data_IF_347170188896
#
_entry.id   IF_347170188896
#
_cell.length_a   1.000
_cell.length_b   1.000
_cell.length_c   1.000
_cell.angle_alpha   90.00
_cell.angle_beta   90.00
_cell.angle_gamma   90.00
#
_symmetry.space_group_name_H-M   'P 1'
#
loop_
_entity.id
_entity.type
_entity.pdbx_description
1 polymer ?
#
# COMPACT_ATOMS: atom_id res chain seq x y z
N UNK A 1 11.88 28.90 10.44
CA UNK A 1 11.75 28.09 9.18
C UNK A 1 10.35 27.51 9.25
N UNK A 2 9.75 26.90 10.35
CA UNK A 2 8.29 26.21 10.14
C UNK A 2 7.37 27.63 10.82
N UNK A 3 7.77 29.16 10.48
CA UNK A 3 6.58 29.92 10.97
C UNK A 3 6.07 30.52 9.48
N UNK A 4 6.84 30.88 8.42
CA UNK A 4 6.53 31.32 7.33
C UNK A 4 5.49 29.71 6.43
N UNK A 5 6.12 28.70 7.06
CA UNK A 5 5.51 27.75 6.01
C UNK A 5 4.20 27.60 6.85
N UNK A 6 3.44 27.51 8.44
CA UNK A 6 2.41 27.57 9.07
C UNK A 6 1.76 28.77 8.88
N UNK A 7 2.42 29.78 8.65
CA UNK A 7 1.90 31.08 8.53
C UNK A 7 0.75 31.15 6.91
N UNK A 8 1.39 30.42 6.20
CA UNK A 8 1.06 30.98 4.74
C UNK A 8 0.17 29.17 4.21
N UNK A 9 -0.43 28.68 5.35
CA UNK A 9 -1.25 27.50 5.39
C UNK A 9 -0.37 26.28 4.59
N UNK A 10 0.94 25.76 5.23
CA UNK A 10 1.58 24.55 4.78
C UNK A 10 1.81 24.75 3.08
N UNK A 11 2.28 25.91 2.55
CA UNK A 11 2.90 25.95 1.76
C UNK A 11 4.22 25.16 1.36
N UNK A 12 4.60 24.92 0.42
CA UNK A 12 6.08 24.14 -0.33
C UNK A 12 6.74 24.75 0.32
N UNK A 13 8.11 24.46 0.92
CA UNK A 13 9.18 25.11 1.42
C UNK A 13 10.05 25.98 0.05
N UNK A 14 9.85 24.64 -1.44
CA UNK A 14 10.51 25.17 -2.52
C UNK A 14 9.72 26.77 -2.74
N UNK A 15 8.14 26.32 -2.87
CA UNK A 15 7.65 27.74 -3.47
C UNK A 15 7.89 29.14 -2.65
N UNK A 16 7.83 28.29 -1.01
CA UNK A 16 8.40 30.13 -0.02
C UNK A 16 10.05 30.48 -0.81
N UNK A 17 10.81 29.92 -1.14
CA UNK A 17 12.10 30.30 -1.53
C UNK A 17 12.09 30.45 -3.10
N UNK A 18 11.23 30.55 -3.79
CA UNK A 18 10.79 31.26 -4.86
C UNK A 18 9.71 32.38 -4.80
N UNK A 19 9.19 32.42 -3.86
CA UNK A 19 8.31 33.72 -3.43
C UNK A 19 9.45 34.53 -2.80
N UNK A 20 10.72 34.39 -2.29
CA UNK A 20 11.54 35.62 -1.53
C UNK A 20 12.53 35.85 -2.47
N UNK A 21 12.64 34.66 -3.61
CA UNK A 21 13.75 35.13 -4.79
C UNK A 21 12.74 36.61 -5.55
N UNK A 22 11.60 36.39 -5.63
CA UNK A 22 10.90 37.04 -6.52
C UNK A 22 10.71 38.25 -5.47
N UNK A 23 11.44 39.21 -4.58
CA UNK A 23 11.04 39.93 -3.41
C UNK A 23 10.05 39.91 -3.02
N UNK A 24 8.91 39.15 -2.97
CA UNK A 24 7.31 39.31 -2.45
C UNK A 24 7.90 39.37 -0.99
N UNK A 25 7.52 41.16 -0.45
CA UNK A 25 7.31 41.59 1.00
C UNK A 25 6.31 40.57 2.00
N UNK A 26 7.42 39.72 2.79
CA UNK A 26 6.30 39.35 3.94
C UNK A 26 6.65 40.16 5.39
N UNK A 27 6.96 41.51 5.39
CA UNK A 27 6.98 42.42 6.79
C UNK A 27 8.52 41.80 7.19
N UNK A 28 9.04 41.09 6.17
CA UNK A 28 10.54 40.22 7.31
C UNK A 28 11.66 40.37 6.57
N UNK A 29 13.35 40.73 7.43
CA UNK A 29 14.02 40.72 6.62
C UNK A 29 14.84 39.33 6.18
N UNK A 30 14.05 38.50 5.01
CA UNK A 30 14.93 37.12 4.79
C UNK A 30 15.72 36.94 4.06
N UNK A 31 16.75 36.33 4.15
CA UNK A 31 17.29 35.84 3.36
C UNK A 31 17.76 34.45 2.81
N UNK A 32 18.19 34.47 1.61
CA UNK A 32 18.04 32.77 1.06
C UNK A 32 18.72 32.22 1.77
N UNK A 33 20.24 32.73 2.61
CA UNK A 33 20.56 31.15 3.09
C UNK A 33 20.01 30.90 4.47
N UNK A 34 19.06 31.83 5.14
CA UNK A 34 18.19 31.34 6.24
C UNK A 34 17.14 30.10 5.75
N UNK A 35 17.09 30.33 4.84
CA UNK A 35 15.74 29.51 4.19
C UNK A 35 15.81 27.89 4.13
N UNK A 36 16.38 27.52 5.40
CA UNK A 36 16.55 26.01 5.35
C UNK A 36 14.96 25.18 5.00
N UNK A 37 15.72 23.90 4.76
CA UNK A 37 14.35 22.74 4.04
C UNK A 37 13.91 22.40 5.87
N UNK A 38 12.77 22.14 5.75
CA UNK A 38 11.92 22.56 6.99
C UNK A 38 10.94 20.78 6.87
N UNK A 39 10.91 19.68 7.40
CA UNK A 39 10.24 18.50 6.99
C UNK A 39 9.01 18.74 8.47
N UNK A 40 7.92 19.43 7.74
CA UNK A 40 6.79 19.31 8.73
C UNK A 40 5.76 18.03 9.01
N UNK A 41 6.10 17.44 10.05
CA UNK A 41 5.30 16.26 10.31
C UNK A 41 3.92 16.21 9.66
N UNK A 42 3.13 16.96 10.33
CA UNK A 42 1.64 16.78 9.73
C UNK A 42 1.63 17.06 8.37
N UNK A 43 2.46 17.73 7.85
CA UNK A 43 2.52 18.03 5.92
C UNK A 43 2.97 16.42 5.28
N UNK A 44 4.12 15.93 5.88
CA UNK A 44 4.83 14.70 5.94
C UNK A 44 3.68 13.61 5.35
N UNK A 45 3.03 13.50 6.67
CA UNK A 45 1.78 12.62 7.10
C UNK A 45 0.78 12.62 6.05
N UNK A 46 0.25 13.88 5.88
CA UNK A 46 -0.99 14.48 4.71
C UNK A 46 -0.61 14.39 3.30
N UNK A 47 0.78 14.55 2.85
CA UNK A 47 0.97 14.96 1.51
C UNK A 47 1.84 13.63 1.08
N UNK A 48 2.11 12.84 2.26
CA UNK A 48 3.11 11.51 1.50
C UNK A 48 2.05 11.18 0.65
N UNK A 49 2.81 10.71 -0.55
CA UNK A 49 2.19 10.11 -1.88
C UNK A 49 3.21 8.56 -1.97
N UNK A 50 2.04 7.45 -1.48
CA UNK A 50 2.46 6.45 -1.88
C UNK A 50 3.07 6.37 -2.90
N UNK A 51 4.06 5.22 -2.47
CA UNK A 51 5.42 4.79 -3.01
C UNK A 51 5.00 3.85 -4.06
N UNK A 52 5.59 3.52 -5.44
CA UNK A 52 5.36 2.24 -6.01
C UNK A 52 6.62 1.45 -5.58
N UNK A 53 6.01 0.08 -4.95
CA UNK A 53 7.04 -0.87 -5.10
C UNK A 53 7.35 -1.95 -6.33
N UNK A 54 8.50 -2.18 -6.04
CA UNK A 54 9.11 -2.80 -6.89
C UNK A 54 8.61 -3.94 -7.07
N UNK A 55 7.82 -4.29 -8.68
CA UNK A 55 6.90 -5.36 -9.06
C UNK A 55 8.14 -6.57 -9.01
N UNK A 56 8.43 -7.24 -8.20
CA UNK A 56 8.81 -8.96 -8.91
C UNK A 56 8.30 -9.79 -9.85
N UNK A 57 8.90 -9.79 -10.69
CA UNK A 57 8.31 -10.51 -11.91
C UNK A 57 8.96 -12.17 -11.45
N UNK A 58 9.70 -12.34 -11.20
CA UNK A 58 10.14 -13.97 -10.53
C UNK A 58 8.80 -14.86 -10.60
N UNK A 59 8.42 -15.64 -11.37
CA UNK A 59 7.36 -16.73 -11.42
C UNK A 59 8.21 -18.08 -11.23
N UNK A 60 7.75 -18.20 -10.28
CA UNK A 60 8.65 -20.18 -10.11
C UNK A 60 7.98 -20.82 -11.33
N UNK A 61 8.59 -22.04 -11.76
CA UNK A 61 8.72 -23.01 -12.71
C UNK A 61 8.18 -24.35 -12.54
N UNK A 62 9.01 -24.67 -11.20
CA UNK A 62 8.59 -26.42 -11.16
C UNK A 62 7.21 -25.91 -10.56
N UNK A 63 6.12 -26.81 -11.09
CA UNK A 63 5.11 -27.37 -10.69
C UNK A 63 4.92 -27.67 -8.81
N UNK A 64 4.54 -26.93 -8.13
CA UNK A 64 3.56 -27.52 -6.58
C UNK A 64 5.01 -26.19 -5.94
N UNK A 65 6.40 -26.02 -6.76
CA UNK A 65 6.88 -25.03 -6.02
C UNK A 65 6.39 -24.31 -4.71
N UNK A 66 5.44 -23.41 -5.76
CA UNK A 66 4.78 -22.15 -4.74
C UNK A 66 3.24 -22.35 -4.78
N UNK A 67 2.66 -22.62 -4.12
CA UNK A 67 0.91 -21.96 -3.93
C UNK A 67 0.87 -20.96 -3.51
N UNK A 68 -0.14 -20.06 -4.05
CA UNK A 68 -0.65 -18.83 -3.78
C UNK A 68 -2.57 -19.44 -3.29
N UNK A 69 -2.45 -19.56 -1.43
CA UNK A 69 -3.82 -19.41 -0.91
C UNK A 69 -4.55 -18.15 -0.39
N UNK A 70 -5.49 -18.41 -1.06
CA UNK A 70 -6.67 -17.25 -0.16
C UNK A 70 -7.84 -17.78 0.32
N UNK A 71 -8.60 -16.97 1.38
CA UNK A 71 -9.67 -17.39 1.64
C UNK A 71 -10.56 -16.51 1.65
N UNK A 72 -11.59 -17.06 0.82
CA UNK A 72 -12.59 -15.59 0.16
C UNK A 72 -14.17 -15.84 0.73
N UNK A 73 -14.88 -14.70 1.36
CA UNK A 73 -15.78 -14.84 1.42
C UNK A 73 -17.45 -14.91 -0.04
N UNK A 74 -18.31 -15.95 0.85
CA UNK A 74 -19.22 -16.03 -0.47
C UNK A 74 -20.61 -15.29 0.01
N UNK A 75 -21.44 -14.37 -0.71
CA UNK A 75 -22.75 -13.92 -0.30
C UNK A 75 -23.47 -13.83 -1.81
N UNK A 76 -24.71 -13.83 -1.57
CA UNK A 76 -25.46 -14.96 -0.12
C UNK A 76 -24.73 -16.70 -0.20
N UNK A 77 -24.77 -17.29 0.43
CA UNK A 77 -24.68 -18.25 0.50
C UNK A 77 -25.02 -19.12 -0.27
N UNK A 78 -23.99 -20.17 -0.33
CA UNK A 78 -24.60 -20.91 -1.45
C UNK A 78 -25.65 -22.28 -1.41
N UNK A 79 -26.40 -22.32 -2.49
CA UNK A 79 -27.56 -23.81 -2.12
C UNK A 79 -27.39 -24.67 -0.50
N UNK A 80 -25.76 -25.28 -1.02
CA UNK A 80 -25.67 -26.21 0.11
C UNK A 80 -25.23 -25.51 1.30
N UNK A 81 -25.03 -24.44 1.83
CA UNK A 81 -25.20 -23.65 3.00
C UNK A 81 -23.45 -23.14 3.20
N UNK A 82 -22.91 -22.94 2.35
CA UNK A 82 -21.29 -22.78 2.39
C UNK A 82 -21.33 -20.72 1.97
N UNK A 83 -20.64 -20.45 3.06
CA UNK A 83 -20.15 -18.57 2.85
C UNK A 83 -18.83 -18.55 2.75
N UNK A 84 -17.95 -19.57 2.26
CA UNK A 84 -16.60 -19.25 1.98
C UNK A 84 -16.13 -20.54 1.13
N UNK A 85 -15.02 -19.95 0.17
CA UNK A 85 -14.04 -20.51 -0.86
C UNK A 85 -12.60 -20.51 -0.16
N UNK A 86 -12.30 -21.50 -0.22
CA UNK A 86 -10.68 -21.73 -0.68
C UNK A 86 -10.03 -21.80 -1.47
N UNK A 87 -9.03 -20.77 -2.42
CA UNK A 87 -8.58 -20.64 -3.57
C UNK A 87 -7.23 -20.94 -3.48
N UNK A 88 -6.65 -21.66 -3.97
CA UNK A 88 -5.46 -22.35 -4.50
C UNK A 88 -4.66 -21.93 -5.46
N UNK A 89 -3.84 -21.66 -5.86
CA UNK A 89 -3.31 -21.48 -7.07
C UNK A 89 -1.64 -21.75 -7.10
N UNK A 90 -1.28 -22.96 -8.21
CA UNK A 90 -0.03 -23.23 -8.37
C UNK A 90 0.68 -21.90 -9.37
N UNK A 91 1.67 -21.11 -8.41
CA UNK A 91 2.17 -20.26 -9.76
C UNK A 91 2.79 -20.63 -10.59
N UNK A 92 3.84 -21.53 -10.97
CA UNK A 92 4.38 -22.36 -11.99
C UNK A 92 3.06 -22.58 -12.92
N UNK A 93 2.21 -23.37 -12.67
CA UNK A 93 0.99 -24.10 -13.74
C UNK A 93 0.24 -23.28 -13.92
N UNK A 94 -0.34 -22.59 -12.87
CA UNK A 94 -1.63 -21.50 -12.55
C UNK A 94 -3.27 -22.34 -12.91
N UNK A 95 -2.87 -23.84 -12.51
CA UNK A 95 -3.52 -24.92 -11.80
C UNK A 95 -4.29 -24.43 -10.47
N UNK A 96 -5.44 -24.49 -10.58
CA UNK A 96 -6.33 -23.72 -9.60
C UNK A 96 -7.31 -24.59 -8.60
N UNK A 97 -7.43 -24.78 -7.58
CA UNK A 97 -8.36 -25.85 -6.73
C UNK A 97 -9.24 -24.45 -6.74
N UNK A 98 -10.27 -24.99 -6.24
CA UNK A 98 -11.13 -24.12 -5.58
C UNK A 98 -11.87 -24.99 -4.57
N UNK A 99 -12.03 -24.96 -3.17
CA UNK A 99 -13.24 -25.31 -2.46
C UNK A 99 -14.24 -25.00 -1.61
N UNK A 100 -15.33 -25.41 -1.55
CA UNK A 100 -16.31 -24.17 -0.62
C UNK A 100 -16.12 -24.54 0.67
N UNK A 101 -16.13 -23.94 1.68
CA UNK A 101 -16.41 -23.80 2.88
C UNK A 101 -17.80 -23.73 3.87
N UNK A 102 -17.88 -24.20 4.93
CA UNK A 102 -18.97 -24.01 5.42
C UNK A 102 -18.18 -23.19 6.84
N UNK A 103 -16.82 -23.75 7.71
CA UNK A 103 -16.51 -22.90 8.35
C UNK A 103 -15.22 -22.73 8.20
N UNK A 104 -14.21 -21.69 8.54
CA UNK A 104 -12.46 -21.30 7.77
C UNK A 104 -11.71 -22.37 8.63
N UNK A 105 -12.27 -23.44 9.59
CA UNK A 105 -11.63 -24.12 10.55
C UNK A 105 -11.25 -25.49 9.00
N UNK A 106 -12.01 -25.90 8.30
CA UNK A 106 -12.37 -26.81 7.25
C UNK A 106 -11.00 -26.69 6.26
N UNK A 107 -10.60 -25.19 6.18
CA UNK A 107 -9.13 -24.81 5.21
C UNK A 107 -8.00 -25.19 5.56
N UNK A 108 -7.60 -25.64 6.90
CA UNK A 108 -6.07 -26.36 7.39
C UNK A 108 -5.86 -27.84 6.55
N UNK A 109 -7.22 -28.54 7.01
CA UNK A 109 -7.15 -30.01 6.30
C UNK A 109 -7.02 -29.95 5.01
N UNK A 110 -7.66 -29.35 3.98
CA UNK A 110 -7.81 -28.88 2.87
C UNK A 110 -5.86 -28.51 2.39
N UNK A 111 -5.32 -27.62 2.77
CA UNK A 111 -4.00 -27.40 2.69
C UNK A 111 -3.37 -28.58 2.83
N UNK A 112 -3.45 -29.09 4.17
CA UNK A 112 -2.29 -30.48 4.48
C UNK A 112 -2.50 -31.31 3.06
N UNK A 113 -3.97 -31.94 2.63
CA UNK A 113 -3.88 -32.82 1.91
C UNK A 113 -3.31 -31.93 0.43
N UNK A 114 -3.13 -30.88 0.16
CA UNK A 114 -2.72 -30.37 -1.07
C UNK A 114 -1.05 -29.94 -0.94
N UNK A 115 -0.21 -30.25 0.56
CA UNK A 115 1.33 -30.04 0.43
C UNK A 115 1.69 -31.76 0.95
N UNK A 116 0.86 -32.52 1.77
CA UNK A 116 1.61 -33.53 1.87
C UNK A 116 1.00 -34.77 0.98
#
# INVERSE_FOLDING_TARGET
>A
MGLLHNCLGHVNMKQIKEMVAANIDFGLKLNMKSLKDYGCVPCLSAKFKRTTYKRNPNRKKVPLEKLSVDLCGVKPATVSGEEMFLLVVDEATRYTWCYLLKEKSEASALIQKLIL
#
